data_IF_890639691722
#
_entry.id   IF_890639691722
#
_cell.length_a   1.000
_cell.length_b   1.000
_cell.length_c   1.000
_cell.angle_alpha   90.00
_cell.angle_beta   90.00
_cell.angle_gamma   90.00
#
_symmetry.space_group_name_H-M   'P 1'
#
loop_
_entity.id
_entity.type
_entity.pdbx_description
1 polymer ?
#
# COMPACT_ATOMS: atom_id res chain seq x y z
N UNK A 1 -22.62 24.20 10.65
CA UNK A 1 -20.84 24.03 10.74
C UNK A 1 -21.03 22.55 10.47
N UNK A 2 -21.18 21.73 9.64
CA UNK A 2 -20.89 20.49 9.67
C UNK A 2 -20.57 19.62 8.03
N UNK A 3 -19.33 20.41 7.68
CA UNK A 3 -19.14 20.16 6.55
C UNK A 3 -17.03 19.02 7.33
N UNK A 4 -17.01 19.60 8.22
CA UNK A 4 -16.00 18.60 8.54
C UNK A 4 -15.89 17.34 9.46
N UNK A 5 -16.93 16.89 9.63
CA UNK A 5 -17.37 15.69 10.01
C UNK A 5 -17.40 14.51 8.71
N UNK A 6 -17.95 15.05 7.45
CA UNK A 6 -18.41 14.08 6.45
C UNK A 6 -16.91 13.65 5.70
N UNK A 7 -16.10 14.64 5.70
CA UNK A 7 -14.82 14.02 4.94
C UNK A 7 -13.80 12.85 5.71
N UNK A 8 -13.34 12.98 7.28
CA UNK A 8 -12.87 12.05 7.81
C UNK A 8 -14.11 10.54 8.33
N UNK A 9 -15.07 10.70 7.41
CA UNK A 9 -15.81 9.50 7.26
C UNK A 9 -15.29 8.39 6.17
N UNK A 10 -15.52 9.27 4.74
CA UNK A 10 -14.87 8.42 3.66
C UNK A 10 -13.39 7.46 3.87
N UNK A 11 -12.41 8.44 4.28
CA UNK A 11 -10.99 7.73 4.63
C UNK A 11 -11.01 6.72 6.13
N UNK A 12 -12.29 6.76 6.96
CA UNK A 12 -12.66 5.51 7.80
C UNK A 12 -13.51 4.87 7.03
N UNK A 13 -14.46 4.64 6.37
CA UNK A 13 -15.32 3.60 5.55
C UNK A 13 -14.16 2.81 4.62
N UNK A 14 -13.32 3.50 3.78
CA UNK A 14 -12.49 3.04 3.30
C UNK A 14 -11.29 2.37 4.08
N UNK A 15 -10.94 2.89 4.77
CA UNK A 15 -9.51 2.61 5.60
C UNK A 15 -8.63 1.24 5.39
N UNK A 16 -9.40 0.24 5.62
CA UNK A 16 -9.26 -1.09 5.36
C UNK A 16 -9.00 -1.33 4.14
N UNK A 17 -9.49 -0.64 2.61
CA UNK A 17 -9.39 -1.10 1.14
C UNK A 17 -7.59 -0.43 1.54
N UNK A 18 -7.56 0.89 1.70
CA UNK A 18 -6.91 1.65 1.30
C UNK A 18 -5.37 1.32 1.80
N UNK A 19 -5.54 0.49 3.07
CA UNK A 19 -4.36 -0.54 3.90
C UNK A 19 -3.90 -1.37 3.02
N UNK A 20 -4.91 -1.96 2.53
CA UNK A 20 -4.53 -3.43 1.98
C UNK A 20 -4.10 -3.25 0.51
N UNK A 21 -4.29 -2.07 -0.08
CA UNK A 21 -3.78 -1.84 -1.40
C UNK A 21 -2.52 -1.38 -1.16
N UNK A 22 -1.61 -0.57 -0.33
CA UNK A 22 -0.75 -0.36 0.14
C UNK A 22 -0.14 -1.46 0.40
N UNK A 23 -0.36 -2.68 1.13
CA UNK A 23 0.06 -3.38 1.60
C UNK A 23 0.19 -4.31 0.27
N UNK A 24 -0.21 -4.72 -0.71
CA UNK A 24 0.14 -5.21 -2.01
C UNK A 24 0.99 -4.85 -3.16
N UNK A 25 0.96 -3.01 -2.78
CA UNK A 25 2.07 -2.44 -3.50
C UNK A 25 3.17 -2.52 -2.95
N UNK A 26 3.13 -3.02 -1.71
CA UNK A 26 4.07 -2.97 -1.04
C UNK A 26 5.04 -4.69 -1.32
N UNK A 27 4.25 -5.24 -2.51
CA UNK A 27 5.15 -6.98 -2.54
C UNK A 27 4.35 -7.65 -1.24
N UNK A 28 3.19 -7.41 -1.08
CA UNK A 28 2.86 -8.62 -0.35
C UNK A 28 2.37 -10.06 -0.98
N UNK A 29 2.98 -11.01 -0.73
CA UNK A 29 2.34 -12.38 -1.31
C UNK A 29 0.82 -12.98 -1.26
N UNK A 30 -0.05 -13.27 -1.93
CA UNK A 30 -0.86 -13.75 -1.62
C UNK A 30 -0.86 -15.72 -1.78
N UNK A 31 -0.98 -16.27 -1.03
CA UNK A 31 -0.84 -17.56 -0.82
C UNK A 31 -2.08 -18.20 -0.64
N UNK A 32 -2.95 -17.74 -0.43
CA UNK A 32 -4.40 -18.03 -0.76
C UNK A 32 -5.39 -17.54 -1.38
N UNK A 33 -5.31 -17.54 -2.61
CA UNK A 33 -6.22 -16.60 -3.75
C UNK A 33 -7.70 -16.64 -3.92
N UNK A 34 -8.13 -17.83 -3.36
CA UNK A 34 -9.95 -17.79 -2.69
C UNK A 34 -10.39 -17.58 -1.29
N UNK A 35 -9.58 -17.41 -0.95
CA UNK A 35 -9.71 -16.88 0.54
C UNK A 35 -9.76 -16.00 0.68
N UNK A 36 -8.44 -14.89 0.17
CA UNK A 36 -8.17 -13.43 0.28
C UNK A 36 -9.28 -12.86 -0.80
N UNK A 37 -9.87 -13.72 -1.91
CA UNK A 37 -11.30 -12.95 -2.73
C UNK A 37 -12.27 -13.19 -2.08
N UNK A 38 -12.62 -13.85 -1.31
CA UNK A 38 -13.61 -13.99 -0.39
C UNK A 38 -13.61 -12.96 0.79
N UNK A 39 -13.24 -12.58 1.04
CA UNK A 39 -12.56 -11.36 2.43
C UNK A 39 -12.46 -9.92 1.13
N UNK A 40 -12.00 -10.38 0.39
CA UNK A 40 -12.68 -8.68 -0.33
C UNK A 40 -13.65 -8.23 -0.69
N UNK A 41 -14.70 -9.31 -1.26
CA UNK A 41 -15.57 -9.48 -1.58
C UNK A 41 -16.87 -8.97 -0.01
N UNK A 42 -16.33 -9.59 0.56
CA UNK A 42 -16.94 -9.11 2.09
C UNK A 42 -16.33 -7.72 2.65
N UNK A 43 -15.62 -7.26 1.94
CA UNK A 43 -14.76 -5.72 2.43
C UNK A 43 -15.75 -5.16 1.69
N UNK A 44 -15.84 -5.23 0.20
CA UNK A 44 -16.75 -4.45 -0.83
C UNK A 44 -18.33 -3.99 -0.05
N UNK A 45 -18.96 -5.66 0.14
CA UNK A 45 -20.07 -5.23 0.74
C UNK A 45 -19.97 -4.83 2.24
N UNK A 46 -19.45 -4.64 3.12
CA UNK A 46 -19.39 -4.08 4.37
C UNK A 46 -18.96 -2.52 4.01
N UNK A 47 -18.32 -2.08 3.07
CA UNK A 47 -17.95 -0.74 2.96
C UNK A 47 -19.20 -0.10 2.08
N UNK A 48 -19.84 -1.01 1.26
CA UNK A 48 -21.47 -0.60 0.37
C UNK A 48 -22.38 -0.13 1.74
N UNK A 49 -22.57 -1.20 2.31
CA UNK A 49 -23.51 -1.37 3.93
C UNK A 49 -23.13 -0.29 4.64
N UNK A 50 -21.95 0.47 4.87
CA UNK A 50 -21.58 1.47 5.91
C UNK A 50 -22.08 2.60 5.41
N UNK A 51 -21.84 3.00 3.28
CA UNK A 51 -22.32 3.84 2.97
C UNK A 51 -24.06 4.02 3.13
N UNK A 52 -24.11 3.21 2.94
CA UNK A 52 -25.88 3.52 3.21
C UNK A 52 -26.41 3.97 4.39
N UNK A 53 -25.93 2.80 5.60
CA UNK A 53 -25.85 3.77 7.00
C UNK A 53 -25.35 5.20 7.01
N UNK A 54 -24.78 5.85 6.79
CA UNK A 54 -24.55 7.27 6.56
C UNK A 54 -25.10 8.07 5.43
N UNK A 55 -26.04 6.97 5.19
CA UNK A 55 -27.01 8.19 4.64
C UNK A 55 -26.37 8.14 2.52
N UNK A 56 -25.52 8.00 2.52
CA UNK A 56 -24.68 7.86 1.10
C UNK A 56 -26.22 7.97 -0.15
N UNK A 57 -26.45 8.54 -1.34
CA UNK A 57 -27.07 8.34 -2.68
C UNK A 57 -26.26 7.61 -2.90
N UNK A 58 -27.77 6.54 -4.05
CA UNK A 58 -26.67 4.91 -4.47
C UNK A 58 -25.89 5.34 -5.36
N UNK A 59 -26.34 6.71 -6.00
CA UNK A 59 -25.32 6.91 -7.58
C UNK A 59 -23.49 7.18 -6.42
N UNK A 60 -23.82 7.43 -5.72
CA UNK A 60 -22.61 8.04 -4.80
C UNK A 60 -22.12 6.68 -4.39
N UNK A 61 -22.90 5.84 -3.99
CA UNK A 61 -22.36 4.50 -3.45
C UNK A 61 -22.06 3.55 -4.87
N UNK A 62 -22.25 3.85 -5.72
CA UNK A 62 -22.22 3.12 -7.38
C UNK A 62 -20.54 3.73 -7.80
N UNK A 63 -20.43 4.75 -7.53
CA UNK A 63 -19.35 5.71 -7.97
C UNK A 63 -18.08 4.91 -7.47
N UNK A 64 -17.97 5.13 -6.00
CA UNK A 64 -17.01 5.33 -5.23
C UNK A 64 -16.56 3.29 -4.74
N UNK A 65 -18.32 2.46 -5.14
CA UNK A 65 -17.76 1.12 -4.98
C UNK A 65 -16.59 0.67 -6.35
N UNK A 66 -17.31 1.18 -7.44
CA UNK A 66 -16.79 1.01 -8.98
C UNK A 66 -15.21 1.08 -8.52
N UNK A 67 -14.76 2.40 -8.05
CA UNK A 67 -13.47 2.88 -7.95
C UNK A 67 -12.52 2.14 -7.28
N UNK A 68 -13.34 1.57 -6.01
CA UNK A 68 -12.94 0.86 -5.16
C UNK A 68 -12.57 -0.84 -5.82
N UNK A 69 -13.06 -1.13 -6.91
CA UNK A 69 -13.54 -2.75 -7.10
C UNK A 69 -12.01 -2.20 -8.38
N UNK A 70 -12.20 -1.41 -8.86
CA UNK A 70 -11.11 -0.57 -10.20
C UNK A 70 -9.57 -0.86 -9.52
N UNK A 71 -9.44 -0.17 -8.43
CA UNK A 71 -8.25 -0.19 -7.63
C UNK A 71 -8.15 -1.63 -7.59
N UNK A 72 -8.47 -2.40 -6.49
CA UNK A 72 -8.38 -3.42 -6.16
C UNK A 72 -8.07 -4.57 -7.10
N UNK A 73 -8.58 -4.95 -8.36
CA UNK A 73 -8.57 -5.45 -9.13
C UNK A 73 -6.69 -5.34 -10.20
N UNK A 74 -6.76 -3.69 -9.72
CA UNK A 74 -5.43 -3.89 -10.70
C UNK A 74 -3.99 -3.71 -9.67
N UNK A 75 -4.73 -3.19 -8.28
CA UNK A 75 -3.19 -3.93 -7.26
C UNK A 75 -3.27 -5.04 -7.17
N UNK A 76 -4.20 -5.73 -7.64
CA UNK A 76 -3.64 -7.49 -7.65
C UNK A 76 -3.26 -7.70 -9.01
N UNK A 77 -3.72 -7.31 -9.66
CA UNK A 77 -3.10 -8.36 -11.08
C UNK A 77 -1.92 -7.42 -11.50
N UNK A 78 -1.43 -6.23 -11.02
CA UNK A 78 -0.24 -5.77 -11.71
C UNK A 78 1.03 -5.70 -10.95
N UNK A 79 0.91 -6.80 -9.92
CA UNK A 79 1.64 -6.93 -8.78
C UNK A 79 3.39 -7.94 -9.95
N UNK A 80 4.19 -8.10 -9.28
CA UNK A 80 5.45 -8.54 -10.21
C UNK A 80 5.30 -9.87 -10.26
N UNK A 81 4.87 -10.22 -9.27
CA UNK A 81 4.64 -12.00 -9.35
C UNK A 81 3.28 -12.32 -9.61
N UNK A 82 2.92 -13.34 -10.40
CA UNK A 82 2.00 -14.22 -10.23
C UNK A 82 1.20 -15.24 -9.81
N UNK A 83 1.16 -14.80 -8.33
CA UNK A 83 1.02 -16.06 -7.29
C UNK A 83 -0.33 -16.39 -7.26
N UNK A 84 -0.81 -16.93 -6.00
CA UNK A 84 -2.24 -17.59 -6.33
C UNK A 84 -3.49 -16.20 -6.03
N UNK A 85 -2.87 -15.01 -5.96
CA UNK A 85 -3.96 -13.84 -5.58
C UNK A 85 -4.14 -13.58 -7.32
N UNK A 86 -3.32 -13.57 -7.79
CA UNK A 86 -3.36 -13.66 -9.44
C UNK A 86 -4.19 -14.42 -10.43
N UNK A 87 -3.84 -15.82 -9.67
CA UNK A 87 -4.60 -16.76 -10.31
C UNK A 87 -5.96 -17.00 -10.16
N UNK A 88 -6.56 -16.48 -8.94
CA UNK A 88 -7.93 -16.40 -8.72
C UNK A 88 -8.39 -14.83 -9.53
N UNK A 89 -7.55 -13.94 -9.33
CA UNK A 89 -8.80 -13.01 -9.72
C UNK A 89 -8.42 -12.80 -10.99
N UNK A 90 -7.82 -13.33 -12.28
CA UNK A 90 -7.81 -13.26 -13.32
C UNK A 90 -8.98 -14.02 -14.09
N UNK A 91 -9.92 -15.30 -12.82
CA UNK A 91 -11.18 -15.96 -12.81
C UNK A 91 -12.13 -15.10 -13.40
N UNK A 92 -12.51 -14.30 -12.35
CA UNK A 92 -13.14 -13.20 -11.96
C UNK A 92 -13.09 -12.07 -11.12
N UNK A 93 -12.39 -11.28 -11.81
CA UNK A 93 -11.74 -9.61 -11.26
C UNK A 93 -13.30 -9.08 -10.85
N UNK A 94 -13.59 -8.22 -10.08
CA UNK A 94 -14.21 -7.61 -9.01
C UNK A 94 -15.07 -6.62 -9.70
N UNK A 95 -14.41 -5.91 -10.50
CA UNK A 95 -15.40 -5.28 -12.21
C UNK A 95 -16.25 -5.96 -12.54
N UNK A 96 -15.84 -7.47 -12.78
CA UNK A 96 -16.69 -8.43 -13.83
C UNK A 96 -18.08 -9.23 -12.56
N UNK A 97 -17.40 -9.21 -11.48
CA UNK A 97 -18.46 -9.44 -10.64
C UNK A 97 -19.48 -8.95 -10.42
N UNK A 98 -18.82 -7.57 -9.69
CA UNK A 98 -20.33 -6.21 -9.25
C UNK A 98 -21.10 -5.10 -10.16
N UNK A 99 -20.13 -5.24 -11.53
CA UNK A 99 -20.57 -4.17 -13.02
C UNK A 99 -20.57 -4.79 -13.97
N UNK A 100 -20.72 -6.47 -14.05
CA UNK A 100 -20.59 -7.05 -15.51
C UNK A 100 -20.07 -5.98 -16.47
N UNK A 101 -18.30 -5.96 -16.01
CA UNK A 101 -17.63 -5.06 -16.76
C UNK A 101 -15.90 -5.62 -16.85
N UNK A 102 -15.25 -5.67 -17.92
CA UNK A 102 -14.15 -5.77 -17.52
C UNK A 102 -12.53 -4.25 -18.25
N UNK A 103 -13.33 -3.17 -18.28
CA UNK A 103 -13.20 -2.20 -18.96
C UNK A 103 -13.27 -1.16 -17.58
N UNK A 104 -13.08 -1.64 -16.43
CA UNK A 104 -13.17 -0.52 -15.33
C UNK A 104 -11.95 0.28 -15.46
N UNK A 105 -10.46 -0.48 -15.50
CA UNK A 105 -9.22 0.50 -15.47
C UNK A 105 -9.86 2.02 -17.07
N UNK A 106 -10.46 1.81 -18.03
CA UNK A 106 -10.82 2.84 -18.86
C UNK A 106 -11.78 3.70 -18.44
N UNK A 107 -13.24 3.24 -17.73
CA UNK A 107 -13.95 3.80 -17.66
C UNK A 107 -13.81 4.46 -16.13
N UNK A 108 -12.99 4.24 -15.34
CA UNK A 108 -13.23 5.23 -14.44
C UNK A 108 -12.58 6.42 -14.90
N UNK A 109 -11.95 6.67 -15.67
CA UNK A 109 -11.80 7.94 -15.97
C UNK A 109 -12.82 8.65 -16.64
N UNK A 110 -13.70 7.95 -17.46
CA UNK A 110 -14.47 8.65 -18.02
C UNK A 110 -15.67 8.95 -16.84
N UNK A 111 -15.85 7.98 -15.97
CA UNK A 111 -16.83 8.55 -14.90
C UNK A 111 -16.14 9.22 -14.05
N UNK A 112 -15.02 10.11 -14.06
CA UNK A 112 -14.17 11.19 -13.38
C UNK A 112 -14.78 12.41 -14.21
N UNK A 113 -14.66 12.05 -15.21
CA UNK A 113 -14.68 13.30 -16.06
C UNK A 113 -16.24 13.89 -15.79
N UNK A 114 -17.15 12.88 -16.05
CA UNK A 114 -18.63 12.93 -15.62
C UNK A 114 -18.84 13.84 -14.34
N UNK A 115 -18.59 13.16 -13.50
CA UNK A 115 -18.90 14.03 -12.23
C UNK A 115 -17.85 15.43 -11.66
N UNK A 116 -16.77 15.64 -12.65
CA UNK A 116 -16.63 16.86 -12.67
C UNK A 116 -17.24 17.67 -13.05
N UNK A 117 -17.96 17.30 -14.24
CA UNK A 117 -18.83 18.15 -14.87
C UNK A 117 -20.11 18.53 -14.37
N UNK A 118 -20.25 18.17 -13.36
CA UNK A 118 -21.37 17.90 -12.58
C UNK A 118 -21.71 19.89 -12.16
N UNK A 119 -23.40 19.99 -11.70
CA UNK A 119 -23.21 21.48 -11.35
C UNK A 119 -22.37 20.97 -10.07
N UNK A 120 -22.70 20.74 -8.88
CA UNK A 120 -22.94 20.15 -7.81
C UNK A 120 -22.02 18.52 -7.26
N UNK A 121 -20.95 18.40 -7.09
CA UNK A 121 -20.66 16.78 -7.51
C UNK A 121 -20.48 16.94 -6.18
N UNK A 122 -20.95 15.40 -5.59
CA UNK A 122 -20.37 14.89 -4.20
C UNK A 122 -19.26 15.40 -3.93
N UNK A 123 -18.45 15.53 -2.84
CA UNK A 123 -17.44 16.21 -2.36
C UNK A 123 -16.77 14.75 -1.86
N UNK A 124 -17.60 13.49 -1.39
CA UNK A 124 -16.89 12.51 -0.83
C UNK A 124 -16.39 11.41 -1.58
N UNK A 125 -17.59 11.69 -3.20
CA UNK A 125 -16.98 10.83 -4.11
C UNK A 125 -15.79 11.16 -4.80
N UNK A 126 -15.78 12.85 -4.58
CA UNK A 126 -14.19 13.26 -5.42
C UNK A 126 -12.91 12.98 -4.44
N UNK A 127 -13.04 12.89 -3.14
CA UNK A 127 -12.40 12.76 -1.99
C UNK A 127 -11.76 10.72 -2.27
N UNK A 128 -12.81 10.27 -2.78
CA UNK A 128 -12.61 8.34 -3.04
C UNK A 128 -11.90 8.49 -4.38
N UNK A 129 -12.44 9.13 -5.29
CA UNK A 129 -11.48 9.51 -6.60
C UNK A 129 -10.25 9.58 -6.28
N UNK A 130 -10.07 10.59 -5.64
CA UNK A 130 -9.03 11.38 -5.63
C UNK A 130 -7.31 10.00 -4.70
N UNK A 131 -8.17 9.56 -3.82
CA UNK A 131 -7.20 8.72 -3.24
C UNK A 131 -6.95 7.41 -3.68
N UNK A 132 -8.60 6.75 -4.35
CA UNK A 132 -7.49 6.03 -5.90
C UNK A 132 -6.64 6.34 -6.58
N UNK A 133 -6.70 7.39 -7.01
CA UNK A 133 -5.48 8.26 -8.25
C UNK A 133 -4.11 8.34 -7.09
N UNK A 134 -4.32 8.69 -5.76
CA UNK A 134 -3.25 8.98 -4.84
C UNK A 134 -2.29 7.74 -5.04
N UNK A 135 -3.58 6.57 -4.32
CA UNK A 135 -2.69 4.86 -3.96
C UNK A 135 -2.49 4.56 -5.25
N UNK A 136 -2.26 4.60 -6.40
CA UNK A 136 -1.66 4.70 -7.42
C UNK A 136 -2.16 3.96 -8.81
N UNK A 137 -3.55 3.88 -8.83
CA UNK A 137 -4.49 3.86 -10.00
C UNK A 137 -4.10 4.55 -11.31
N UNK A 138 -3.88 3.24 -12.47
CA UNK A 138 -3.19 4.28 -13.54
C UNK A 138 -4.34 3.91 -14.59
N UNK A 139 -5.44 3.01 -14.59
CA UNK A 139 -6.29 2.72 -15.59
C UNK A 139 -5.67 2.63 -17.10
N UNK A 140 -6.16 3.26 -18.22
CA UNK A 140 -6.13 3.34 -19.26
C UNK A 140 -4.18 4.30 -19.72
N UNK A 141 -3.85 5.38 -18.89
CA UNK A 141 -2.92 5.91 -18.67
C UNK A 141 -1.61 5.02 -18.06
N UNK A 142 -1.05 4.40 -18.87
CA UNK A 142 -0.01 3.72 -18.86
C UNK A 142 1.31 4.02 -18.47
N UNK A 143 1.35 5.35 -18.87
CA UNK A 143 2.64 6.69 -18.63
C UNK A 143 1.34 7.61 -17.43
N UNK A 144 2.22 8.06 -16.10
CA UNK A 144 1.88 8.89 -15.41
C UNK A 144 1.56 10.30 -16.00
N UNK A 145 2.40 10.99 -16.68
CA UNK A 145 2.75 11.92 -17.23
C UNK A 145 2.02 12.46 -18.63
N UNK A 146 1.03 11.31 -18.84
CA UNK A 146 -0.30 11.81 -20.17
C UNK A 146 -0.93 13.31 -19.60
N UNK A 147 -0.52 14.03 -20.25
CA UNK A 147 -1.19 15.69 -20.25
C UNK A 147 -2.78 15.68 -19.99
N UNK A 148 -3.41 14.79 -20.49
CA UNK A 148 -4.89 14.52 -20.21
C UNK A 148 -5.29 13.84 -18.70
N UNK A 149 -4.26 13.46 -18.28
CA UNK A 149 -4.21 12.93 -16.44
C UNK A 149 -4.31 13.92 -16.22
N UNK A 150 -2.81 14.57 -16.23
CA UNK A 150 -2.65 15.82 -15.67
C UNK A 150 -3.91 16.95 -15.11
N UNK A 151 -4.59 17.33 -16.26
CA UNK A 151 -5.34 18.25 -16.20
C UNK A 151 -7.01 17.42 -15.83
N UNK A 152 -6.95 16.47 -15.21
CA UNK A 152 -8.20 15.38 -15.08
C UNK A 152 -7.75 16.01 -13.32
N UNK A 153 -6.64 15.48 -12.86
CA UNK A 153 -5.81 15.29 -11.54
C UNK A 153 -5.93 17.03 -11.12
N UNK A 154 -5.78 17.78 -12.15
CA UNK A 154 -5.57 19.07 -11.48
C UNK A 154 -7.27 19.65 -11.31
N UNK A 155 -8.02 19.33 -12.37
CA UNK A 155 -9.10 19.94 -12.21
C UNK A 155 -9.87 19.39 -10.76
N UNK A 156 -9.75 17.91 -10.70
CA UNK A 156 -9.91 17.44 -9.22
C UNK A 156 -9.26 18.27 -7.93
N UNK A 157 -8.53 18.37 -7.97
CA UNK A 157 -7.65 18.85 -7.10
C UNK A 157 -8.33 20.22 -6.50
N UNK A 158 -8.72 21.43 -7.56
CA UNK A 158 -9.31 22.49 -7.25
C UNK A 158 -10.64 22.29 -6.97
N UNK A 159 -11.53 21.15 -7.54
CA UNK A 159 -12.56 21.05 -6.21
C UNK A 159 -12.09 20.70 -4.86
N UNK A 160 -11.27 20.27 -4.83
CA UNK A 160 -10.90 19.63 -2.92
C UNK A 160 -10.15 20.78 -2.39
N UNK A 161 -10.64 21.29 -1.23
CA UNK A 161 -9.67 21.73 -0.48
C UNK A 161 -8.92 21.20 -0.29
N UNK A 162 -7.42 22.01 0.08
CA UNK A 162 -5.79 21.54 0.23
C UNK A 162 -5.77 20.64 1.52
N UNK A 163 -6.48 21.14 2.41
CA UNK A 163 -6.70 20.67 4.00
C UNK A 163 -6.85 18.69 3.92
N UNK A 164 -7.58 18.38 2.55
CA UNK A 164 -8.41 16.68 2.48
C UNK A 164 -7.06 16.40 1.64
N UNK A 165 -6.51 17.22 0.71
CA UNK A 165 -5.51 16.27 -0.62
C UNK A 165 -4.16 15.95 0.92
N UNK A 166 -3.71 17.35 1.69
CA UNK A 166 -2.06 17.35 2.54
C UNK A 166 -2.76 16.95 3.81
N UNK A 167 -2.16 15.27 4.10
CA UNK A 167 -2.15 15.06 5.44
C UNK A 167 -1.00 15.38 5.64
N UNK A 168 -0.83 16.70 6.63
CA UNK A 168 0.15 17.32 7.63
C UNK A 168 -0.32 16.25 8.74
N UNK A 169 -0.37 15.20 8.36
CA UNK A 169 -0.55 14.10 9.85
C UNK A 169 0.79 13.67 9.78
N UNK A 170 1.81 13.77 11.08
CA UNK A 170 3.28 13.04 11.08
C UNK A 170 3.09 11.36 11.51
N UNK A 171 2.51 10.65 10.10
CA UNK A 171 2.16 9.51 10.23
C UNK A 171 3.30 8.44 9.67
N UNK A 172 4.19 9.13 9.98
CA UNK A 172 5.43 8.21 9.26
C UNK A 172 6.26 8.26 10.34
N UNK A 173 6.26 7.88 11.47
CA UNK A 173 7.55 7.44 12.14
C UNK A 173 8.10 6.32 11.30
N UNK A 174 9.49 6.58 9.96
CA UNK A 174 9.84 5.74 9.69
C UNK A 174 10.46 4.77 10.93
N UNK A 175 10.39 3.60 10.92
CA UNK A 175 11.12 2.64 11.88
C UNK A 175 12.72 3.50 11.43
N UNK A 176 13.84 3.82 11.92
CA UNK A 176 15.08 4.81 11.18
C UNK A 176 15.46 3.37 10.74
N UNK A 177 15.71 2.39 11.38
CA UNK A 177 16.37 1.08 11.13
C UNK A 177 15.61 -0.03 11.03
N UNK A 178 14.94 -0.34 10.41
CA UNK A 178 14.82 -2.21 10.01
C UNK A 178 16.17 -2.54 9.71
N UNK A 179 17.31 -2.85 10.75
CA UNK A 179 18.49 -3.26 10.94
C UNK A 179 18.14 -5.23 10.48
N UNK A 180 18.91 -5.35 8.98
CA UNK A 180 18.95 -6.43 9.09
C UNK A 180 19.41 -7.42 9.79
N UNK A 181 19.20 -8.51 10.33
CA UNK A 181 19.27 -9.70 11.48
C UNK A 181 20.68 -10.51 11.03
N UNK A 182 20.70 -10.15 9.47
CA UNK A 182 21.95 -10.94 8.74
C UNK A 182 23.19 -10.13 8.98
N UNK A 183 23.04 -8.49 8.90
CA UNK A 183 23.96 -7.52 9.43
C UNK A 183 24.39 -7.71 10.90
N UNK A 184 23.54 -8.04 11.42
CA UNK A 184 23.87 -7.81 12.93
C UNK A 184 24.61 -9.25 13.66
N UNK A 185 24.67 -10.14 12.83
CA UNK A 185 24.66 -11.70 12.76
C UNK A 185 26.55 -11.63 12.24
N UNK A 186 26.62 -10.93 11.28
CA UNK A 186 28.30 -10.72 10.64
C UNK A 186 29.00 -9.63 11.45
N UNK A 187 28.71 -8.93 12.41
CA UNK A 187 29.54 -8.01 13.34
C UNK A 187 29.49 -8.85 14.36
N UNK A 188 28.56 -9.68 14.75
CA UNK A 188 28.97 -10.62 15.74
C UNK A 188 30.32 -11.45 15.66
N UNK A 189 29.92 -12.04 14.23
CA UNK A 189 31.04 -13.09 13.82
C UNK A 189 32.52 -12.36 13.42
N UNK A 190 33.04 -10.88 13.39
CA UNK A 190 34.37 -10.05 13.71
C UNK A 190 34.14 -9.89 14.78
N UNK A 191 33.62 -9.69 15.77
CA UNK A 191 33.98 -9.67 17.25
C UNK A 191 34.44 -10.80 17.82
N UNK A 192 33.91 -11.81 17.17
CA UNK A 192 33.81 -13.37 17.86
C UNK A 192 35.72 -13.68 17.47
N UNK A 193 35.94 -12.95 16.24
CA UNK A 193 37.23 -13.54 15.23
C UNK A 193 38.03 -12.98 15.97
N UNK A 194 38.03 -11.55 16.28
CA UNK A 194 38.58 -10.64 16.96
C UNK A 194 39.17 -11.34 18.52
N UNK A 195 38.08 -11.96 19.57
CA UNK A 195 38.40 -12.27 20.40
C UNK A 195 38.98 -13.18 20.53
N UNK A 196 38.79 -14.29 19.44
CA UNK A 196 39.55 -14.92 19.49
C UNK A 196 40.89 -15.43 19.22
N UNK A 197 41.25 -13.79 18.30
CA UNK A 197 42.89 -13.74 17.92
C UNK A 197 43.33 -12.88 19.10
N UNK A 198 42.67 -12.29 19.68
CA UNK A 198 43.42 -11.78 20.90
C UNK A 198 43.51 -12.91 21.91
N UNK A 199 42.93 -13.70 22.28
CA UNK A 199 42.91 -14.49 23.36
C UNK A 199 44.11 -15.45 22.55
N UNK A 200 44.36 -15.77 21.45
CA UNK A 200 45.28 -16.71 21.00
C UNK A 200 46.44 -15.85 20.90
N UNK A 201 46.70 -14.35 20.80
CA UNK A 201 47.69 -13.56 20.84
C UNK A 201 48.48 -13.57 22.36
N UNK A 202 47.75 -13.63 23.47
CA UNK A 202 47.69 -13.75 24.96
C UNK A 202 48.60 -15.07 24.99
N UNK A 203 47.78 -16.42 24.78
CA UNK A 203 48.33 -17.38 24.85
C UNK A 203 49.52 -17.82 24.49
N UNK A 204 50.05 -17.27 23.13
CA UNK A 204 51.16 -17.36 23.05
C UNK A 204 52.14 -16.94 23.81
N UNK A 205 52.17 -15.69 24.18
CA UNK A 205 53.00 -14.95 24.74
C UNK A 205 53.41 -15.31 26.09
N UNK A 206 52.49 -15.67 26.61
CA UNK A 206 52.31 -16.84 27.96
C UNK A 206 53.36 -17.83 27.97
N UNK A 207 53.19 -18.94 26.68
CA UNK A 207 53.96 -19.71 26.26
C UNK A 207 55.25 -19.48 26.01
N UNK A 208 55.84 -18.41 24.69
CA UNK A 208 57.01 -18.05 24.78
C UNK A 208 57.41 -17.48 26.03
N UNK A 209 56.96 -16.98 27.62
CA UNK A 209 57.15 -16.62 28.39
C UNK A 209 58.29 -17.90 29.71
N UNK A 210 57.06 -18.97 29.24
CA UNK A 210 57.39 -19.93 29.95
C UNK A 210 58.83 -20.60 29.55
N UNK A 211 58.79 -20.77 28.11
CA UNK A 211 59.65 -21.59 27.14
C UNK A 211 61.42 -20.93 27.60
N UNK A 212 61.23 -19.63 27.36
CA UNK A 212 62.58 -18.39 28.25
C UNK A 212 62.71 -18.84 29.63
N UNK A 213 61.85 -19.18 30.30
CA UNK A 213 62.03 -19.63 31.82
C UNK A 213 62.73 -20.91 31.77
N UNK A 214 61.88 -21.94 30.99
CA UNK A 214 62.90 -23.38 31.35
C UNK A 214 64.03 -23.39 30.41
N UNK A 215 64.41 -22.46 29.68
CA UNK A 215 65.79 -22.16 28.68
C UNK A 215 66.81 -21.75 29.82
N UNK A 216 66.51 -21.05 30.84
CA UNK A 216 67.52 -20.15 31.51
C UNK A 216 67.53 -20.89 32.67
N UNK A 217 67.21 -22.22 32.97
CA UNK A 217 67.42 -22.78 33.95
C UNK A 217 68.15 -23.80 33.60
N UNK A 218 67.93 -24.51 32.84
CA UNK A 218 69.12 -25.63 32.29
C UNK A 218 70.30 -25.23 31.85
#
# INVERSE_FOLDING_TARGET
MNNTTSHHTIDMIFAQTWLMVCQLHQGTAITQGDSFYRRVCQLIDETRQKLLEHGYPESAIEHMQYAQCALIDESVMNRQHQDDGYNTWIQSPLQARYFNTLEAGDKLWDRLRSILNETAPNPDVLLCFHRVLTLGFVGKFRQKEAPERERIVAQLNVQLPDYLITSELPLVVKPKLRFSRRRLYWFGWIGGILILAAMWWGFSASLEHLLQQWMTQG
#
